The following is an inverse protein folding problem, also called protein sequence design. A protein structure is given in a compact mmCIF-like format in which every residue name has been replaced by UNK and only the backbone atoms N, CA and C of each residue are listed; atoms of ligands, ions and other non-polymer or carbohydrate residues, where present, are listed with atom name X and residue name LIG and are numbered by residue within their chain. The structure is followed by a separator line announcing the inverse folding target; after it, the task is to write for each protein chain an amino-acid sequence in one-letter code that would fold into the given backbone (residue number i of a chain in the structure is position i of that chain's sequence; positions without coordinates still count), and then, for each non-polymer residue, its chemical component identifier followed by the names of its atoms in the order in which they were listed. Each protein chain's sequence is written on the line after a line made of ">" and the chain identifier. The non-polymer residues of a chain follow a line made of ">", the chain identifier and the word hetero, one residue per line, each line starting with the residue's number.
data_IF_407571241000
#
_entry.id   IF_407571241000
#
_cell.length_a   1.000
_cell.length_b   1.000
_cell.length_c   1.000
_cell.angle_alpha   90.00
_cell.angle_beta   90.00
_cell.angle_gamma   90.00
#
_symmetry.space_group_name_H-M   'P 1'
#
loop_
_entity.id
_entity.type
_entity.pdbx_description
1 polymer ?
#
# COMPACT_ATOMS: atom_id res chain seq x y z
N UNK A 1 -27.70 -4.36 23.28
CA UNK A 1 -27.82 -3.77 22.26
C UNK A 1 -26.89 -4.12 21.19
N UNK A 2 -27.04 -4.03 19.96
CA UNK A 2 -26.70 -4.75 18.83
C UNK A 2 -24.90 -4.26 18.48
N UNK A 3 -24.42 -5.15 18.36
CA UNK A 3 -22.71 -5.13 17.77
C UNK A 3 -22.63 -4.25 16.71
N UNK A 4 -21.97 -3.76 16.74
CA UNK A 4 -20.89 -2.70 15.23
C UNK A 4 -20.98 -3.71 14.73
N UNK A 5 -20.77 -3.41 13.06
CA UNK A 5 -20.90 -4.43 12.03
C UNK A 5 -19.33 -4.17 11.62
N UNK A 6 -18.38 -5.00 11.40
CA UNK A 6 -17.42 -4.74 10.50
C UNK A 6 -17.00 -5.53 9.35
N UNK A 7 -17.11 -4.72 7.91
CA UNK A 7 -16.48 -5.57 6.90
C UNK A 7 -14.77 -6.00 6.94
N UNK A 8 -15.27 -7.47 6.69
CA UNK A 8 -13.78 -8.20 6.52
C UNK A 8 -13.47 -8.25 5.27
N UNK A 9 -12.27 -7.59 4.37
CA UNK A 9 -12.22 -7.79 3.34
C UNK A 9 -10.88 -8.77 3.67
N UNK A 10 -10.87 -10.19 2.89
CA UNK A 10 -9.83 -10.70 2.85
C UNK A 10 -9.16 -11.32 1.68
N UNK A 11 -8.02 -11.06 1.47
CA UNK A 11 -7.25 -11.23 0.11
C UNK A 11 -6.41 -12.18 0.00
N UNK A 12 -6.10 -13.07 1.30
CA UNK A 12 -4.80 -13.48 1.43
C UNK A 12 -3.28 -13.42 2.24
N UNK A 13 -2.13 -13.32 1.54
CA UNK A 13 -1.37 -13.15 2.08
C UNK A 13 -0.66 -14.36 3.27
N UNK A 14 0.87 -13.93 3.71
CA UNK A 14 1.27 -15.03 5.18
C UNK A 14 0.02 -15.12 6.23
N UNK A 15 -0.69 -13.78 6.55
CA UNK A 15 -1.92 -14.13 7.39
C UNK A 15 -2.38 -15.03 7.09
N UNK A 16 -3.33 -15.10 6.37
CA UNK A 16 -4.06 -16.60 5.57
C UNK A 16 -2.84 -17.62 5.62
N UNK A 17 -1.31 -17.72 5.61
CA UNK A 17 -0.64 -18.64 5.11
C UNK A 17 -0.30 -19.85 6.03
N UNK A 18 0.04 -20.98 5.46
CA UNK A 18 -0.06 -22.14 6.73
C UNK A 18 1.69 -22.93 5.96
N UNK A 19 2.46 -23.42 6.84
CA UNK A 19 3.82 -23.73 6.63
C UNK A 19 3.61 -25.11 6.73
N UNK A 20 3.98 -25.91 6.02
CA UNK A 20 4.39 -27.41 5.85
C UNK A 20 4.82 -28.21 7.81
N UNK A 21 6.28 -27.25 8.08
CA UNK A 21 6.33 -27.09 9.50
C UNK A 21 6.20 -26.01 10.17
N UNK A 22 5.21 -26.10 11.28
CA UNK A 22 5.07 -24.80 12.16
C UNK A 22 6.65 -24.48 12.61
N UNK A 23 7.86 -25.02 12.88
CA UNK A 23 8.87 -24.74 12.96
C UNK A 23 10.35 -24.15 12.02
N UNK A 24 9.47 -24.45 10.21
CA UNK A 24 9.79 -23.70 9.50
C UNK A 24 9.58 -22.67 8.75
N UNK A 25 8.96 -21.61 9.26
CA UNK A 25 7.35 -20.89 9.29
C UNK A 25 8.43 -19.78 7.68
N UNK A 26 9.76 -20.29 7.17
CA UNK A 26 10.10 -19.62 6.27
C UNK A 26 9.33 -20.01 5.23
N UNK A 27 9.06 -21.63 4.88
CA UNK A 27 8.49 -22.43 3.96
C UNK A 27 6.60 -22.46 4.28
N UNK A 28 6.57 -21.76 3.81
CA UNK A 28 4.90 -21.65 4.16
C UNK A 28 4.04 -20.89 2.33
N UNK A 29 2.73 -21.38 2.19
CA UNK A 29 2.00 -20.69 1.40
C UNK A 29 1.08 -19.78 1.91
N UNK A 30 1.59 -18.64 0.87
CA UNK A 30 0.64 -17.53 1.34
C UNK A 30 -1.38 -17.82 0.84
N UNK A 31 -2.32 -17.75 1.52
CA UNK A 31 -3.49 -17.26 1.13
C UNK A 31 -4.04 -18.88 1.31
N UNK A 32 -3.07 -19.68 2.42
CA UNK A 32 -3.82 -21.06 2.36
C UNK A 32 -5.55 -20.92 3.47
N UNK A 33 -5.43 -20.21 4.01
CA UNK A 33 -6.82 -20.00 4.99
C UNK A 33 -7.41 -19.29 4.35
N UNK A 34 -8.98 -19.43 4.45
CA UNK A 34 -10.28 -18.45 4.51
C UNK A 34 -10.07 -17.29 5.49
N UNK A 35 -11.10 -16.58 5.39
CA UNK A 35 -11.75 -15.34 6.11
C UNK A 35 -12.89 -15.70 7.59
N UNK A 36 -12.59 -17.47 7.17
CA UNK A 36 -13.94 -18.33 8.32
C UNK A 36 -12.71 -18.57 9.02
N UNK A 37 -11.82 -19.16 8.48
CA UNK A 37 -10.74 -20.10 9.30
C UNK A 37 -9.80 -19.30 9.95
N UNK A 38 -9.62 -17.28 9.87
CA UNK A 38 -8.88 -16.71 10.27
C UNK A 38 -9.79 -16.38 11.78
N UNK A 39 -11.11 -16.00 11.44
CA UNK A 39 -11.40 -15.56 12.22
C UNK A 39 -11.94 -16.66 13.54
N UNK A 40 -11.94 -18.02 13.03
CA UNK A 40 -12.17 -19.11 13.92
C UNK A 40 -10.76 -19.05 15.28
N UNK A 41 -9.29 -18.48 14.79
CA UNK A 41 -8.00 -18.42 14.86
C UNK A 41 -8.18 -16.95 16.06
N UNK A 42 -9.15 -16.30 16.05
CA UNK A 42 -9.43 -15.11 16.83
C UNK A 42 -10.78 -14.96 17.51
N UNK A 43 -11.48 -16.04 18.18
CA UNK A 43 -12.77 -16.05 18.55
C UNK A 43 -13.41 -15.13 19.71
N UNK A 44 -12.51 -13.85 20.06
CA UNK A 44 -12.20 -12.45 20.85
C UNK A 44 -13.28 -11.58 20.18
N UNK A 45 -12.76 -11.66 18.91
CA UNK A 45 -13.42 -10.58 17.84
C UNK A 45 -14.80 -10.84 17.94
N UNK A 46 -15.43 -11.81 18.33
CA UNK A 46 -16.84 -11.81 18.02
C UNK A 46 -17.59 -11.02 19.80
N UNK A 47 -16.58 -10.77 20.37
CA UNK A 47 -16.89 -9.69 21.49
C UNK A 47 -17.13 -8.49 20.81
N UNK A 48 -16.30 -8.19 20.26
CA UNK A 48 -16.03 -6.71 20.04
C UNK A 48 -16.77 -6.66 18.90
N UNK A 49 -17.31 -7.10 17.76
CA UNK A 49 -18.44 -6.56 16.57
C UNK A 49 -18.79 -8.02 16.02
N UNK A 50 -19.96 -7.72 15.45
CA UNK A 50 -21.18 -8.39 14.22
C UNK A 50 -19.39 -8.25 13.02
N UNK A 51 -19.01 -9.22 12.03
CA UNK A 51 -18.13 -9.46 10.89
C UNK A 51 -18.60 -10.58 10.19
N UNK A 52 -18.75 -9.28 9.28
CA UNK A 52 -18.93 -9.61 7.46
C UNK A 52 -18.25 -10.28 7.15
N UNK A 53 -17.82 -11.04 6.03
CA UNK A 53 -16.88 -11.33 5.37
C UNK A 53 -17.09 -11.15 3.55
N UNK A 54 -15.96 -10.61 3.03
CA UNK A 54 -15.63 -10.80 1.34
C UNK A 54 -14.58 -11.27 1.33
N UNK A 55 -14.64 -12.11 0.66
CA UNK A 55 -13.01 -12.66 0.19
C UNK A 55 -12.73 -12.41 -1.09
N UNK A 56 -12.76 -11.69 -2.12
CA UNK A 56 -12.81 -11.12 -3.45
C UNK A 56 -11.72 -12.77 -4.12
N UNK A 57 -10.55 -12.48 -3.05
CA UNK A 57 -9.37 -14.03 -3.77
C UNK A 57 -8.63 -13.88 -2.48
N UNK A 58 -7.69 -14.81 -2.84
CA UNK A 58 -6.68 -15.42 -1.62
C UNK A 58 -5.47 -16.09 -2.24
N UNK A 59 -4.47 -14.38 -2.72
CA UNK A 59 -3.51 -14.95 -3.43
C UNK A 59 -2.39 -14.14 -2.29
N UNK A 60 -1.00 -14.90 -2.94
CA UNK A 60 0.17 -13.98 -2.45
C UNK A 60 0.32 -12.59 -2.45
N UNK A 61 1.13 -11.45 -1.83
CA UNK A 61 0.96 -10.00 -2.07
C UNK A 61 1.66 -9.95 -3.42
N UNK A 62 2.61 -10.58 -3.78
CA UNK A 62 3.19 -10.35 -4.78
C UNK A 62 2.88 -10.62 -5.86
N UNK A 63 2.07 -11.31 -6.36
CA UNK A 63 0.92 -11.67 -7.20
C UNK A 63 -0.03 -10.57 -7.73
N UNK A 64 -0.19 -9.64 -6.84
CA UNK A 64 -1.09 -9.02 -6.64
C UNK A 64 -0.68 -7.52 -7.68
N UNK A 65 -1.70 -7.06 -8.17
CA UNK A 65 -1.42 -6.05 -9.53
C UNK A 65 -2.49 -4.98 -9.57
N UNK A 66 -2.41 -4.13 -10.73
CA UNK A 66 -3.37 -3.07 -10.94
C UNK A 66 -5.09 -3.74 -10.50
N UNK A 67 -5.73 -4.99 -11.47
CA UNK A 67 -6.65 -5.21 -11.44
C UNK A 67 -7.38 -4.98 -9.95
N UNK A 68 -6.59 -6.45 -9.17
CA UNK A 68 -6.29 -6.63 -7.47
C UNK A 68 -6.78 -5.48 -6.34
N UNK A 69 -6.14 -4.75 -7.22
CA UNK A 69 -6.02 -3.28 -6.22
C UNK A 69 -7.00 -2.42 -6.73
N UNK A 70 -7.71 -2.34 -7.86
CA UNK A 70 -8.88 -1.91 -8.05
C UNK A 70 -10.43 -2.38 -7.71
N UNK A 71 -9.89 -3.76 -7.79
CA UNK A 71 -10.94 -4.72 -7.09
C UNK A 71 -11.42 -4.05 -5.65
N UNK A 72 -10.36 -4.47 -4.38
CA UNK A 72 -10.07 -4.34 -3.22
C UNK A 72 -10.46 -2.64 -3.42
N UNK A 73 -10.45 -1.58 -4.41
CA UNK A 73 -10.63 -0.29 -3.63
C UNK A 73 -12.28 -0.41 -3.76
N UNK A 74 -13.02 -0.85 -4.89
CA UNK A 74 -14.42 -0.82 -5.16
C UNK A 74 -15.02 -1.63 -3.94
N UNK A 75 -14.61 -2.90 -3.40
CA UNK A 75 -15.16 -3.12 -1.91
C UNK A 75 -15.31 -2.67 -1.23
N UNK A 76 -13.92 -1.86 -0.95
CA UNK A 76 -13.83 -0.66 0.18
C UNK A 76 -15.06 0.42 0.14
N UNK A 77 -14.95 0.74 -0.92
CA UNK A 77 -15.86 1.74 -1.61
C UNK A 77 -17.49 1.97 -1.31
N UNK A 78 -17.83 0.79 -2.03
CA UNK A 78 -19.44 -0.04 -1.30
C UNK A 78 -19.30 -0.13 0.07
N UNK A 79 -18.74 -0.28 0.69
CA UNK A 79 -18.60 -0.90 2.55
C UNK A 79 -18.71 0.58 2.90
N UNK A 80 -17.70 1.61 2.43
CA UNK A 80 -17.68 3.05 2.34
C UNK A 80 -19.27 3.26 3.15
N UNK A 81 -19.96 3.13 1.58
CA UNK A 81 -20.97 3.42 1.48
C UNK A 81 -22.26 3.09 2.21
N UNK A 82 -21.97 1.89 2.07
CA UNK A 82 -23.08 0.99 3.58
C UNK A 82 -23.10 1.66 4.84
N UNK A 83 -24.26 2.52 5.28
CA UNK A 83 -24.57 2.93 6.60
C UNK A 83 -24.64 1.42 7.91
N UNK A 84 -24.78 0.62 7.23
CA UNK A 84 -24.78 -0.79 8.44
C UNK A 84 -23.58 -0.82 8.89
N UNK A 85 -22.69 -0.66 7.72
CA UNK A 85 -21.20 -1.06 8.33
C UNK A 85 -20.49 0.04 9.15
N UNK A 86 -19.64 -0.45 10.54
CA UNK A 86 -19.42 1.00 11.13
C UNK A 86 -17.57 1.04 11.03
N UNK A 87 -17.19 0.15 10.40
CA UNK A 87 -15.46 0.12 9.89
C UNK A 87 -15.43 -0.88 9.17
N UNK A 88 -14.41 -1.21 8.00
CA UNK A 88 -13.76 -1.71 7.40
C UNK A 88 -12.29 -2.58 7.49
N UNK A 89 -12.04 -3.62 7.77
CA UNK A 89 -10.48 -4.22 7.58
C UNK A 89 -10.43 -4.97 6.29
N UNK A 90 -8.92 -4.91 6.16
CA UNK A 90 -8.22 -5.91 4.65
C UNK A 90 -7.27 -6.66 5.04
N UNK A 91 -7.15 -8.12 5.13
CA UNK A 91 -6.17 -8.33 5.29
C UNK A 91 -5.19 -8.83 4.29
N UNK A 92 -3.77 -8.41 4.19
CA UNK A 92 -3.40 -8.55 2.69
C UNK A 92 -1.72 -9.36 3.08
N UNK A 93 -0.82 -9.49 2.12
CA UNK A 93 0.50 -9.78 2.68
C UNK A 93 1.70 -9.16 2.68
N UNK A 94 2.35 -9.17 3.07
CA UNK A 94 3.39 -8.01 3.96
C UNK A 94 4.24 -7.19 2.71
N UNK A 95 4.42 -7.96 1.16
CA UNK A 95 5.02 -7.54 0.32
C UNK A 95 4.94 -6.46 -0.34
N UNK A 96 3.27 -6.93 -0.88
CA UNK A 96 2.90 -5.51 -1.70
C UNK A 96 1.86 -4.23 -0.87
N UNK A 97 2.16 -4.35 0.43
CA UNK A 97 0.85 -3.99 1.53
C UNK A 97 1.11 -2.50 1.45
N UNK A 98 2.26 -1.81 0.89
CA UNK A 98 2.84 -1.07 1.29
C UNK A 98 1.66 0.20 -0.16
N UNK A 99 2.03 -0.67 -1.37
CA UNK A 99 1.30 -0.34 -3.01
C UNK A 99 -0.31 -0.72 -2.50
N UNK A 100 -0.99 -1.28 -1.83
CA UNK A 100 -2.51 -1.69 -1.80
C UNK A 100 -2.94 -0.14 -0.82
N UNK A 101 -2.24 -0.01 -0.06
CA UNK A 101 -2.34 0.52 1.47
C UNK A 101 -2.55 2.70 0.66
N UNK A 102 -1.11 2.72 0.13
CA UNK A 102 -1.41 3.71 -0.43
C UNK A 102 -2.75 4.12 -1.63
N UNK A 103 -2.79 3.15 -2.44
CA UNK A 103 -3.85 3.33 -3.72
C UNK A 103 -4.93 3.11 -2.72
N UNK A 104 -5.55 2.79 -1.69
CA UNK A 104 -6.66 2.87 -0.95
C UNK A 104 -6.72 4.37 -0.01
N UNK A 105 -5.51 4.75 0.15
CA UNK A 105 -5.65 5.96 0.72
C UNK A 105 -5.60 7.14 -0.15
N UNK A 106 -5.00 7.29 -1.60
CA UNK A 106 -5.62 8.24 -2.57
C UNK A 106 -6.89 8.01 -3.39
N UNK A 107 -7.76 6.69 -3.46
CA UNK A 107 -9.19 6.77 -3.92
C UNK A 107 -10.42 6.35 -3.22
N UNK A 108 -10.02 6.69 -1.57
CA UNK A 108 -11.16 6.18 -0.70
C UNK A 108 -10.68 7.43 0.01
N UNK A 109 -12.17 8.19 -0.12
CA UNK A 109 -12.52 8.96 1.29
C UNK A 109 -13.11 8.08 2.05
N UNK A 110 -12.37 8.40 3.33
CA UNK A 110 -12.92 7.27 4.55
C UNK A 110 -14.00 8.15 5.23
N UNK A 111 -15.39 7.49 5.73
CA UNK A 111 -16.26 8.15 6.09
C UNK A 111 -16.56 7.79 7.63
N UNK A 112 -15.36 6.42 7.69
CA UNK A 112 -15.33 5.64 8.59
C UNK A 112 -14.32 5.23 8.65
N UNK A 113 -13.68 4.63 9.47
CA UNK A 113 -11.96 3.82 9.87
C UNK A 113 -12.06 2.62 8.93
N UNK A 114 -11.02 2.83 7.88
CA UNK A 114 -10.21 1.96 7.07
C UNK A 114 -9.16 0.94 7.98
N UNK A 115 -8.87 0.12 7.87
CA UNK A 115 -7.84 -0.52 8.50
C UNK A 115 -7.51 -1.37 7.32
N UNK A 116 -6.29 -1.42 7.06
CA UNK A 116 -5.59 -2.83 6.48
C UNK A 116 -4.62 -3.83 7.74
N UNK A 117 -4.28 -4.99 7.57
CA UNK A 117 -3.47 -6.00 8.39
C UNK A 117 -2.87 -6.60 8.25
N UNK A 118 -1.90 -7.52 8.02
CA UNK A 118 -0.67 -8.40 7.77
C UNK A 118 -0.54 -9.10 9.12
N UNK A 119 0.60 -10.50 8.45
CA UNK A 119 1.51 -10.69 9.05
C UNK A 119 2.55 -11.36 9.01
N UNK A 120 3.50 -11.04 9.33
CA UNK A 120 5.04 -11.69 8.89
C UNK A 120 5.41 -13.05 9.39
N UNK A 121 4.26 -13.73 10.09
CA UNK A 121 4.73 -15.00 10.56
C UNK A 121 3.23 -15.94 9.52
N UNK A 122 3.81 -17.30 8.90
CA UNK A 122 2.52 -18.11 8.82
C UNK A 122 1.55 -18.59 9.92
N UNK A 123 0.02 -18.57 9.56
CA UNK A 123 -0.70 -18.71 10.69
C UNK A 123 -0.34 -20.12 12.10
N UNK A 124 -0.27 -21.05 11.26
CA UNK A 124 0.47 -22.07 12.05
C UNK A 124 1.99 -21.90 12.63
N UNK A 125 2.51 -20.79 12.61
CA UNK A 125 3.65 -20.48 13.13
C UNK A 125 3.42 -20.93 14.20
N UNK A 126 5.15 -21.19 15.20
CA UNK A 126 5.34 -20.63 16.76
C UNK A 126 5.01 -19.11 17.08
N UNK A 127 4.21 -18.34 17.85
CA UNK A 127 3.87 -16.84 17.96
C UNK A 127 3.88 -16.20 16.87
N UNK A 128 3.06 -16.56 16.08
CA UNK A 128 2.28 -15.92 14.70
C UNK A 128 1.49 -14.69 14.92
N UNK A 129 1.81 -13.49 14.58
CA UNK A 129 1.49 -12.30 15.18
C UNK A 129 0.24 -11.80 14.70
N UNK A 130 -0.17 -12.86 13.36
CA UNK A 130 -1.59 -12.66 12.57
C UNK A 130 -2.48 -12.40 13.68
N UNK A 131 -2.82 -13.45 14.51
CA UNK A 131 -3.64 -13.26 15.31
C UNK A 131 -4.11 -12.06 16.29
N UNK A 132 -3.02 -11.20 16.44
CA UNK A 132 -2.44 -9.97 17.33
C UNK A 132 -3.30 -9.03 16.58
N UNK A 133 -2.49 -8.91 15.01
CA UNK A 133 -2.90 -7.75 14.25
C UNK A 133 -3.97 -7.86 14.12
N UNK A 134 -5.02 -9.28 13.49
CA UNK A 134 -6.52 -8.85 13.08
C UNK A 134 -7.36 -8.23 14.08
N UNK A 135 -7.14 -8.92 15.78
CA UNK A 135 -7.52 -8.18 16.83
C UNK A 135 -7.69 -6.93 16.91
N UNK A 136 -6.25 -6.22 16.98
CA UNK A 136 -6.12 -4.94 17.51
C UNK A 136 -6.27 -4.21 15.74
N UNK A 137 -6.93 -4.43 14.45
CA UNK A 137 -7.48 -3.76 13.44
C UNK A 137 -9.14 -4.01 13.28
N UNK A 138 -9.81 -4.66 14.32
CA UNK A 138 -10.54 -4.86 14.31
C UNK A 138 -10.99 -3.50 15.72
N UNK A 139 -10.16 -3.38 16.45
CA UNK A 139 -10.47 -2.29 17.59
C UNK A 139 -10.28 -1.31 16.74
N UNK A 140 -9.25 -1.13 15.84
CA UNK A 140 -8.93 0.24 15.22
C UNK A 140 -10.43 0.54 14.60
N UNK A 141 -11.12 -0.48 13.95
CA UNK A 141 -11.67 -0.38 12.52
C UNK A 141 -13.02 0.10 13.57
N UNK A 142 -12.82 -0.05 14.93
CA UNK A 142 -14.38 0.35 15.66
C UNK A 142 -14.02 1.64 16.48
N UNK A 143 -12.89 2.06 16.19
CA UNK A 143 -12.68 3.80 16.82
C UNK A 143 -12.69 4.60 16.11
N UNK A 144 -13.78 5.32 16.18
CA UNK A 144 -14.41 6.81 15.10
C UNK A 144 -12.83 7.40 14.65
N UNK A 145 -11.94 8.04 15.89
CA UNK A 145 -10.49 9.20 15.71
C UNK A 145 -10.12 8.43 14.48
N UNK A 146 -9.71 7.44 14.16
CA UNK A 146 -9.21 6.68 13.05
C UNK A 146 -9.84 6.94 11.93
N UNK A 147 -10.98 7.32 12.08
CA UNK A 147 -11.45 7.90 9.87
C UNK A 147 -11.31 8.92 9.71
N UNK A 148 -10.55 9.52 10.35
CA UNK A 148 -10.14 10.93 10.41
C UNK A 148 -8.68 10.71 9.65
N UNK A 149 -8.25 9.42 9.62
CA UNK A 149 -6.68 9.32 9.64
C UNK A 149 -6.04 9.12 8.25
N UNK A 150 -7.13 8.93 6.91
CA UNK A 150 -6.63 7.94 5.89
C UNK A 150 -6.92 6.55 5.97
N UNK A 151 -6.18 5.65 5.13
CA UNK A 151 -6.08 4.00 5.30
C UNK A 151 -4.92 4.34 6.11
N UNK A 152 -5.40 3.67 7.82
CA UNK A 152 -3.99 2.80 7.88
C UNK A 152 -3.92 1.30 8.08
N UNK A 153 -2.55 1.07 8.46
CA UNK A 153 -2.21 -0.05 8.91
C UNK A 153 -1.84 -0.47 9.85
N UNK A 154 -1.91 -1.40 10.67
CA UNK A 154 -2.34 -2.01 12.18
C UNK A 154 -1.53 -3.28 11.99
N UNK A 155 -0.50 -3.43 12.15
CA UNK A 155 0.67 -4.36 12.36
C UNK A 155 1.71 -4.44 13.81
N UNK A 156 2.01 -5.23 14.68
CA UNK A 156 3.33 -5.49 15.71
C UNK A 156 2.76 -4.42 16.85
N UNK A 157 1.30 -4.28 16.90
CA UNK A 157 0.76 -3.03 17.92
C UNK A 157 1.00 -1.98 17.65
N UNK A 158 1.19 -1.40 16.27
CA UNK A 158 1.51 -0.28 15.65
C UNK A 158 0.01 0.46 14.61
N UNK A 159 -0.13 1.73 14.80
CA UNK A 159 -0.77 1.91 13.55
C UNK A 159 -0.11 3.15 12.56
N UNK A 160 0.05 2.89 11.23
CA UNK A 160 0.67 3.40 10.49
C UNK A 160 -0.27 4.20 9.70
N UNK A 161 0.55 5.67 8.88
CA UNK A 161 -0.30 6.08 8.04
C UNK A 161 0.21 5.35 6.44
N UNK A 162 -0.71 4.61 5.78
CA UNK A 162 -0.83 4.34 4.23
C UNK A 162 0.10 5.36 3.87
N UNK A 163 -0.13 6.60 3.39
CA UNK A 163 0.72 7.05 2.87
C UNK A 163 2.18 7.13 3.00
N UNK A 164 2.47 6.87 3.80
CA UNK A 164 4.61 6.32 4.42
C UNK A 164 4.57 5.29 4.90
N UNK A 165 4.08 4.34 4.23
CA UNK A 165 3.84 3.01 4.65
C UNK A 165 5.12 2.71 3.89
N UNK A 166 5.67 1.19 4.66
CA UNK A 166 7.15 1.21 4.28
C UNK A 166 7.81 -0.19 4.39
N UNK A 167 7.67 -1.40 4.00
CA UNK A 167 8.54 -2.65 4.54
C UNK A 167 9.71 -2.44 4.46
N UNK A 168 10.80 -2.53 5.68
CA UNK A 168 12.08 -2.39 5.60
C UNK A 168 13.16 -3.26 6.20
N UNK A 169 12.13 -4.48 6.65
CA UNK A 169 12.84 -5.39 7.37
C UNK A 169 11.91 -6.63 6.48
N UNK A 170 12.82 -7.90 5.98
CA UNK A 170 12.61 -8.51 5.44
C UNK A 170 11.85 -9.97 6.53
N UNK A 171 12.32 -9.90 7.57
CA UNK A 171 11.73 -11.17 8.36
C UNK A 171 11.61 -10.98 10.01
N UNK A 172 11.83 -9.41 10.56
CA UNK A 172 11.64 -8.96 11.55
C UNK A 172 9.86 -8.54 11.99
N UNK A 173 9.48 -8.82 13.19
CA UNK A 173 7.94 -8.70 13.23
C UNK A 173 7.37 -7.29 13.22
N UNK A 174 8.51 -6.16 13.51
CA UNK A 174 8.55 -4.37 13.10
C UNK A 174 9.30 -4.26 11.68
N UNK A 175 8.62 -5.23 10.43
CA UNK A 175 9.23 -5.07 9.51
C UNK A 175 8.98 -3.81 8.40
N UNK A 176 7.63 -2.76 9.59
CA UNK A 176 7.69 -1.42 8.89
C UNK A 176 8.33 -0.59 9.44
N UNK A 177 8.74 0.63 8.58
CA UNK A 177 9.62 1.93 9.03
C UNK A 177 8.44 2.56 10.06
N UNK A 178 8.55 2.96 11.50
CA UNK A 178 8.19 3.43 12.22
C UNK A 178 8.42 5.19 12.10
N UNK A 179 9.52 5.90 11.12
CA UNK A 179 10.41 7.00 10.98
C UNK A 179 8.81 7.85 10.34
N UNK A 180 8.82 7.46 9.01
CA UNK A 180 7.71 8.01 8.08
C UNK A 180 6.48 7.90 8.79
N UNK A 181 6.23 6.54 8.90
CA UNK A 181 4.87 5.91 8.68
C UNK A 181 4.28 5.70 10.62
N UNK A 182 4.60 5.42 11.41
CA UNK A 182 3.76 5.41 12.64
C UNK A 182 3.16 6.63 13.19
N UNK A 183 1.98 6.76 13.77
CA UNK A 183 0.66 7.56 13.88
C UNK A 183 0.42 7.53 15.08
N UNK A 184 0.63 6.46 15.97
CA UNK A 184 -0.46 5.62 17.05
C UNK A 184 0.27 4.24 17.48
N UNK A 185 -0.44 3.96 18.44
CA UNK A 185 -0.40 2.43 18.64
C UNK A 185 -1.66 1.57 19.06
N UNK A 186 -1.47 0.18 18.87
CA UNK A 186 -2.77 -0.15 19.38
C UNK A 186 -2.44 -1.16 21.06
N UNK A 187 -3.73 -1.40 21.15
CA UNK A 187 -3.82 -1.95 23.03
C UNK A 187 -5.52 -0.82 22.97
N UNK A 188 -5.76 0.01 23.90
CA UNK A 188 -6.07 1.07 23.89
C UNK A 188 -5.66 2.08 22.77
N UNK A 189 -6.20 2.27 22.02
CA UNK A 189 -5.94 3.05 20.55
C UNK A 189 -5.70 4.23 20.67
N UNK A 190 -4.22 4.60 21.02
CA UNK A 190 -3.70 6.08 20.80
C UNK A 190 -3.15 6.36 19.68
N UNK A 191 -3.64 7.87 19.02
CA UNK A 191 -3.60 8.22 17.85
C UNK A 191 -2.16 9.35 18.93
N UNK A 192 -0.72 9.39 18.03
CA UNK A 192 0.67 10.30 18.60
C UNK A 192 0.18 11.45 18.04
N UNK A 193 -0.17 11.58 16.78
CA UNK A 193 0.13 12.40 15.74
C UNK A 193 -0.94 12.20 14.34
N UNK A 194 -1.03 13.13 14.09
CA UNK A 194 -1.57 13.07 12.62
C UNK A 194 -1.08 13.22 11.13
N UNK A 195 -1.13 12.48 10.65
CA UNK A 195 -0.29 12.79 9.46
C UNK A 195 -0.94 13.96 8.39
N UNK A 196 0.28 14.49 7.69
CA UNK A 196 0.07 15.29 6.62
C UNK A 196 0.04 14.10 5.91
N UNK A 197 -1.61 14.35 4.82
CA UNK A 197 -1.53 13.14 3.90
C UNK A 197 -1.23 13.88 2.31
N UNK A 198 -1.75 12.90 1.13
CA UNK A 198 -1.54 13.51 -0.35
C UNK A 198 -2.86 13.63 -0.81
N UNK A 199 -3.15 14.89 -1.72
CA UNK A 199 -4.59 14.96 -1.83
C UNK A 199 -5.37 13.81 -2.39
N UNK A 200 -6.44 13.34 -2.03
CA UNK A 200 -7.26 12.07 -2.70
C UNK A 200 -7.90 12.55 -3.63
N UNK A 201 -8.29 11.59 -4.60
CA UNK A 201 -8.93 11.28 -6.03
C UNK A 201 -10.00 10.58 -5.77
N UNK A 202 -10.86 10.78 -5.06
CA UNK A 202 -11.90 9.16 -4.64
C UNK A 202 -12.57 9.12 -6.25
N UNK A 203 -13.14 10.75 -6.93
CA UNK A 203 -14.24 10.82 -8.18
C UNK A 203 -13.47 9.75 -9.03
N UNK A 204 -12.14 9.10 -8.93
CA UNK A 204 -11.24 8.60 -10.02
C UNK A 204 -11.98 7.19 -9.94
N UNK A 205 -12.23 6.68 -8.78
CA UNK A 205 -12.94 5.16 -8.93
C UNK A 205 -13.71 4.79 -9.69
N UNK A 206 -14.52 5.78 -9.89
CA UNK A 206 -15.95 5.74 -10.74
C UNK A 206 -15.51 5.12 -12.48
N UNK A 207 -14.50 5.55 -12.68
CA UNK A 207 -13.98 6.08 -13.50
C UNK A 207 -12.70 4.93 -14.78
N UNK A 208 -12.64 4.28 -13.28
CA UNK A 208 -10.86 4.07 -14.02
C UNK A 208 -11.48 2.23 -14.03
N UNK A 209 -11.15 1.62 -15.21
CA UNK A 209 -11.45 0.82 -15.61
C UNK A 209 -10.03 -0.19 -15.34
N UNK A 210 -8.68 0.60 -15.81
CA UNK A 210 -7.50 -0.09 -15.40
C UNK A 210 -6.77 1.01 -15.36
N UNK A 211 -5.64 0.72 -14.34
CA UNK A 211 -4.41 1.52 -15.00
C UNK A 211 -3.41 0.99 -15.64
N UNK A 212 -2.55 2.35 -15.88
CA UNK A 212 -1.94 2.28 -16.90
C UNK A 212 -0.64 1.36 -17.07
N UNK A 213 0.43 0.66 -18.12
CA UNK A 213 1.30 0.33 -17.57
C UNK A 213 2.82 1.46 -17.04
N UNK A 214 3.37 1.51 -15.90
CA UNK A 214 4.20 2.28 -15.04
C UNK A 214 5.40 1.77 -14.50
N UNK A 215 6.38 1.92 -14.90
CA UNK A 215 7.37 1.02 -15.17
C UNK A 215 8.54 1.34 -13.96
N UNK A 216 9.52 0.88 -12.85
CA UNK A 216 10.02 1.01 -12.10
C UNK A 216 11.32 0.55 -12.11
N UNK A 217 12.58 1.63 -12.34
CA UNK A 217 13.77 1.37 -12.78
C UNK A 217 14.81 1.42 -11.69
N UNK A 218 15.65 0.65 -11.17
CA UNK A 218 16.51 0.85 -10.11
C UNK A 218 17.81 1.29 -10.69
N UNK A 219 17.93 1.92 -10.58
CA UNK A 219 19.58 3.04 -11.55
C UNK A 219 20.61 1.92 -10.83
N UNK A 220 21.86 1.82 -10.41
CA UNK A 220 22.59 0.82 -10.19
C UNK A 220 23.95 2.78 -10.45
N UNK A 221 25.40 2.34 -10.06
CA UNK A 221 26.28 2.94 -10.53
C UNK A 221 26.80 2.59 -12.00
N UNK A 222 27.13 2.92 -12.84
CA UNK A 222 27.37 2.45 -14.00
C UNK A 222 26.52 1.79 -14.68
N UNK A 223 25.24 1.62 -14.40
CA UNK A 223 24.27 1.36 -15.12
C UNK A 223 24.10 1.91 -16.59
N UNK A 224 23.55 1.58 -17.18
CA UNK A 224 22.82 1.55 -18.49
C UNK A 224 21.52 1.99 -18.52
N UNK A 225 21.28 3.27 -19.82
CA UNK A 225 19.99 3.45 -20.00
C UNK A 225 18.75 2.56 -20.48
N UNK A 226 19.66 1.66 -20.91
CA UNK A 226 19.01 0.48 -22.11
C UNK A 226 17.38 -0.27 -21.45
N UNK A 227 17.37 -0.30 -20.27
CA UNK A 227 15.95 -0.84 -19.58
C UNK A 227 14.95 0.33 -19.56
N UNK A 228 15.35 1.87 -19.77
CA UNK A 228 14.37 2.81 -19.44
C UNK A 228 14.00 2.89 -21.58
N UNK A 229 15.01 2.45 -22.42
CA UNK A 229 14.44 2.38 -24.19
C UNK A 229 13.75 1.27 -23.92
N UNK A 230 13.95 0.22 -23.55
CA UNK A 230 13.18 -1.18 -23.41
C UNK A 230 11.83 -1.05 -22.84
N UNK A 231 11.47 -0.08 -21.66
CA UNK A 231 10.39 0.14 -21.43
C UNK A 231 9.35 1.09 -22.22
N UNK A 232 10.10 1.97 -22.68
CA UNK A 232 9.50 2.68 -24.02
C UNK A 232 8.56 2.20 -25.37
N UNK A 233 9.83 1.13 -25.70
CA UNK A 233 9.38 0.25 -26.71
C UNK A 233 8.13 -0.61 -26.73
N UNK A 234 8.50 -1.33 -25.04
CA UNK A 234 7.32 -1.47 -24.90
C UNK A 234 5.92 -1.61 -23.86
N UNK A 235 5.68 0.29 -24.40
CA UNK A 235 4.45 0.35 -24.44
C UNK A 235 4.36 1.32 -22.64
N UNK A 236 5.31 1.49 -21.98
CA UNK A 236 5.31 2.20 -20.89
C UNK A 236 4.96 3.79 -20.78
N UNK A 237 3.77 3.97 -20.41
CA UNK A 237 2.86 5.18 -20.37
C UNK A 237 3.45 6.32 -19.08
N UNK A 238 4.61 5.83 -17.96
CA UNK A 238 5.27 7.02 -17.22
C UNK A 238 6.21 5.72 -16.86
N UNK A 239 7.42 6.25 -16.15
CA UNK A 239 8.54 5.58 -15.56
C UNK A 239 8.99 6.47 -14.28
N UNK A 240 9.07 5.36 -13.09
CA UNK A 240 9.49 5.45 -12.12
C UNK A 240 11.36 5.40 -11.72
N UNK A 241 12.36 6.12 -11.53
CA UNK A 241 13.65 6.13 -11.20
C UNK A 241 13.96 6.11 -10.27
N UNK A 242 14.53 4.67 -9.41
CA UNK A 242 14.83 4.56 -8.30
C UNK A 242 16.29 4.67 -7.92
N UNK A 243 16.91 6.57 -7.97
CA UNK A 243 18.20 6.91 -8.10
C UNK A 243 18.61 6.94 -6.74
N UNK A 244 20.22 7.07 -7.03
CA UNK A 244 21.18 6.85 -5.55
C UNK A 244 20.66 8.24 -5.14
N UNK A 245 21.19 8.49 -3.66
CA UNK A 245 21.15 9.73 -2.82
C UNK A 245 20.13 10.47 -2.78
N UNK A 246 19.96 11.64 -3.33
CA UNK A 246 18.59 12.51 -3.81
C UNK A 246 18.38 12.54 -4.43
N UNK A 247 17.62 11.57 -5.45
CA UNK A 247 16.93 11.73 -6.58
C UNK A 247 18.30 11.97 -7.78
N UNK A 248 19.53 11.78 -7.43
CA UNK A 248 20.78 12.47 -8.37
C UNK A 248 20.68 11.49 -9.91
N UNK A 249 20.10 12.26 -11.26
CA UNK A 249 19.74 11.51 -12.53
C UNK A 249 21.52 11.58 -12.93
N UNK A 250 21.96 10.05 -12.83
CA UNK A 250 23.05 10.18 -14.28
C UNK A 250 23.50 10.58 -15.21
N UNK A 251 24.43 11.18 -15.83
CA UNK A 251 24.75 11.88 -17.04
C UNK A 251 24.26 11.07 -18.09
N UNK A 252 24.97 9.69 -18.36
CA UNK A 252 24.16 8.74 -19.06
C UNK A 252 23.11 8.44 -19.31
N UNK A 253 22.66 8.58 -18.39
CA UNK A 253 20.98 8.59 -18.73
C UNK A 253 20.07 9.92 -19.20
N UNK A 254 20.46 10.62 -19.06
CA UNK A 254 20.16 12.07 -19.52
C UNK A 254 19.73 11.96 -21.19
N UNK A 255 19.94 11.50 -22.15
CA UNK A 255 19.63 11.22 -23.23
C UNK A 255 18.27 10.27 -23.43
N UNK A 256 17.95 9.52 -22.86
CA UNK A 256 17.50 8.59 -22.87
C UNK A 256 16.00 9.24 -21.59
N UNK A 257 15.94 9.88 -20.67
CA UNK A 257 15.52 10.73 -20.41
C UNK A 257 14.80 11.43 -21.35
N UNK A 258 15.28 12.24 -21.79
CA UNK A 258 14.96 13.31 -23.10
C UNK A 258 14.24 12.90 -24.02
N UNK A 259 14.88 11.33 -24.43
CA UNK A 259 14.03 10.75 -25.40
C UNK A 259 12.33 10.55 -25.04
N UNK A 260 12.02 10.03 -23.63
CA UNK A 260 11.12 9.65 -22.91
C UNK A 260 10.09 10.63 -22.81
N UNK A 261 10.50 11.87 -22.64
CA UNK A 261 9.78 12.57 -22.26
C UNK A 261 9.53 13.22 -23.89
N UNK A 262 10.11 13.36 -25.24
CA UNK A 262 9.91 13.95 -26.66
C UNK A 262 8.43 12.45 -27.15
N UNK A 263 8.59 11.14 -26.27
CA UNK A 263 7.52 10.55 -26.59
C UNK A 263 6.26 10.46 -25.76
N UNK A 264 6.25 11.97 -24.82
CA UNK A 264 5.42 12.41 -23.98
C UNK A 264 5.44 11.56 -22.92
N UNK A 265 6.54 10.75 -22.60
CA UNK A 265 6.40 9.53 -21.32
C UNK A 265 7.01 10.52 -19.68
N UNK A 266 5.85 10.56 -18.49
CA UNK A 266 6.86 11.02 -17.78
C UNK A 266 7.36 10.50 -17.37
N UNK A 267 8.77 11.15 -16.65
CA UNK A 267 9.51 10.59 -15.94
C UNK A 267 9.57 10.94 -14.11
N UNK A 268 9.81 9.97 -13.41
CA UNK A 268 10.03 10.68 -11.69
C UNK A 268 10.74 10.18 -11.21
N UNK A 269 11.34 11.18 -10.89
CA UNK A 269 12.68 10.83 -9.96
C UNK A 269 12.31 10.36 -8.07
N UNK A 270 12.72 9.31 -8.11
CA UNK A 270 12.88 8.38 -6.74
C UNK A 270 13.89 8.33 -6.33
N UNK A 271 13.93 8.15 -5.00
CA UNK A 271 15.25 7.57 -4.53
C UNK A 271 15.28 6.69 -4.08
N UNK A 272 16.02 5.47 -4.13
CA UNK A 272 16.28 4.41 -3.67
C UNK A 272 16.64 3.78 -1.87
N UNK A 273 16.78 5.44 -1.70
CA UNK A 273 17.24 5.14 0.25
C UNK A 273 15.15 5.44 0.50
N UNK A 274 15.52 4.46 1.59
CA UNK A 274 14.28 4.32 2.23
C UNK A 274 13.97 5.24 3.27
N UNK A 275 14.50 6.58 3.90
CA UNK A 275 13.91 7.91 3.83
C UNK A 275 14.53 8.60 3.04
N UNK A 276 13.83 10.24 3.83
CA UNK A 276 14.14 11.32 3.28
C UNK A 276 13.02 11.97 2.13
N UNK A 277 14.04 12.87 1.36
CA UNK A 277 12.86 13.61 0.25
C UNK A 277 13.59 14.31 -0.71
N UNK A 278 13.09 13.70 -2.35
CA UNK A 278 13.67 14.13 -3.36
C UNK A 278 13.13 15.76 -3.70
N UNK A 279 14.45 16.69 -3.72
CA UNK A 279 13.65 18.15 -4.01
C UNK A 279 13.27 18.14 -5.51
N UNK A 280 12.56 19.75 -5.55
CA UNK A 280 13.01 19.81 -7.01
C UNK A 280 14.15 19.97 -7.73
N UNK A 281 14.55 19.65 -8.93
CA UNK A 281 16.00 19.76 -9.57
C UNK A 281 16.44 21.07 -10.88
N UNK A 282 17.10 21.83 -10.86
CA UNK A 282 17.26 22.06 -12.02
C UNK A 282 16.74 22.19 -13.62
N UNK A 283 17.17 20.52 -13.62
CA UNK A 283 16.05 19.87 -14.58
C UNK A 283 15.22 19.34 -14.55
N UNK A 284 14.11 19.65 -13.66
CA UNK A 284 12.79 19.36 -13.63
C UNK A 284 12.03 20.12 -14.51
N UNK A 285 10.76 19.26 -15.01
CA UNK A 285 9.92 19.89 -16.45
C UNK A 285 8.75 19.60 -15.72
N UNK A 286 7.69 20.04 -16.32
CA UNK A 286 6.46 19.29 -16.26
C UNK A 286 6.38 18.29 -16.50
N UNK A 287 7.02 17.57 -17.02
CA UNK A 287 6.98 15.81 -17.28
C UNK A 287 8.24 14.65 -16.65
N UNK A 288 9.48 15.83 -16.05
CA UNK A 288 10.12 14.86 -15.42
C UNK A 288 10.29 16.04 -13.70
N UNK A 289 10.19 14.98 -13.08
CA UNK A 289 9.80 15.59 -11.42
C UNK A 289 10.31 14.88 -10.85
N UNK A 290 10.90 15.57 -9.35
CA UNK A 290 10.83 14.79 -8.11
C UNK A 290 9.72 14.02 -7.61
N UNK A 291 9.43 12.85 -7.13
CA UNK A 291 8.75 12.02 -6.42
C UNK A 291 8.55 12.73 -4.58
N UNK A 292 9.18 13.92 -4.86
CA UNK A 292 9.36 14.36 -3.14
C UNK A 292 9.50 13.36 -2.35
N UNK A 293 8.46 13.05 -0.86
CA UNK A 293 8.60 11.94 0.08
C UNK A 293 8.23 10.53 -0.43
N UNK A 294 7.61 10.20 -1.61
CA UNK A 294 7.32 9.13 -2.01
C UNK A 294 8.22 8.26 -2.43
N UNK A 295 8.44 6.98 -2.28
CA UNK A 295 9.00 5.72 -2.29
C UNK A 295 8.91 5.47 -3.73
N UNK A 296 9.59 4.73 -4.44
CA UNK A 296 9.51 4.08 -5.87
C UNK A 296 8.18 3.42 -6.03
N UNK A 297 7.58 2.55 -5.07
CA UNK A 297 6.56 1.66 -5.28
C UNK A 297 5.34 2.88 -5.13
N UNK A 298 5.14 3.60 -4.17
CA UNK A 298 4.28 4.70 -4.27
C UNK A 298 4.02 5.70 -5.24
N UNK A 299 5.48 6.33 -5.73
CA UNK A 299 5.24 7.03 -6.66
C UNK A 299 5.03 6.33 -7.98
N UNK A 300 5.67 4.86 -8.29
CA UNK A 300 4.54 4.61 -9.52
C UNK A 300 2.84 4.58 -9.11
N UNK A 301 2.29 4.51 -8.40
CA UNK A 301 1.10 4.49 -8.23
C UNK A 301 0.50 5.63 -8.58
N UNK A 302 0.86 6.82 -7.85
CA UNK A 302 0.79 8.22 -7.54
C UNK A 302 1.02 8.43 -9.51
N UNK A 303 2.22 8.22 -10.17
CA UNK A 303 2.17 8.35 -11.40
C UNK A 303 0.77 7.66 -12.35
N UNK A 304 0.66 6.40 -12.22
CA UNK A 304 -0.69 5.42 -12.50
C UNK A 304 -1.93 6.32 -12.56
N UNK A 305 -2.03 6.87 -11.10
CA UNK A 305 -3.18 7.67 -11.05
C UNK A 305 -3.67 8.91 -11.55
N UNK A 306 -2.57 10.05 -11.68
CA UNK A 306 -2.03 11.10 -12.19
C UNK A 306 -2.60 10.76 -13.96
N UNK A 307 -1.65 9.78 -14.86
CA UNK A 307 -2.00 9.68 -16.23
C UNK A 307 -3.64 9.43 -15.87
N UNK A 308 -4.09 8.12 -15.51
CA UNK A 308 -5.46 8.23 -15.64
C UNK A 308 -6.44 9.38 -15.34
N UNK A 309 -5.94 10.39 -14.53
CA UNK A 309 -7.07 11.64 -14.48
C UNK A 309 -6.67 12.34 -15.07
N UNK A 310 -5.84 12.22 -16.23
CA UNK A 310 -5.38 13.22 -17.76
C UNK A 310 -5.14 14.19 -16.66
N UNK A 311 -4.59 14.47 -15.36
CA UNK A 311 -4.38 15.83 -14.73
C UNK A 311 -2.19 15.83 -14.81
N UNK A 312 -2.01 17.27 -14.96
CA UNK A 312 -0.50 17.59 -14.62
C UNK A 312 -0.07 16.25 -13.69
N UNK A 313 1.04 15.46 -13.44
CA UNK A 313 1.23 14.36 -12.52
C UNK A 313 1.72 14.94 -11.46
N UNK A 314 2.47 16.20 -11.62
CA UNK A 314 3.10 16.34 -10.15
C UNK A 314 1.50 16.87 -8.99
N UNK A 315 0.87 16.77 -9.99
CA UNK A 315 -0.36 17.58 -8.87
C UNK A 315 -0.76 16.13 -7.55
N UNK A 316 -0.05 14.98 -8.22
CA UNK A 316 -0.17 13.66 -7.49
C UNK A 316 0.90 13.54 -6.38
N UNK A 317 1.64 14.40 -6.36
CA UNK A 317 2.96 14.12 -6.03
C UNK A 317 3.17 15.50 -4.66
N UNK A 318 3.79 15.09 -3.52
CA UNK A 318 3.58 15.99 -1.80
C UNK A 318 4.79 16.89 -2.52
#
# INVERSE_FOLDING_TARGET
>A
MTKPRILLIATGGTIAGVAGDPLEPSRYRAGSLDADALLKGVPQIARLADIRVCQPFNLDSSDLGPEHWLRIAREVADAMADGSVAGVVVTHGTDTLEETAFLLDRLIEPSKPLVMTCAMRPANALSADGPSNLLRSVEAALTPTVGSLGTVVVANEHIHAAAWLRKGDTQALDAFDHVASRIGRCGPVQIDARPQLPARAPELLATLDRLPRVDVLWVGAGSDADLLRASLDRGARGVVLALPGNGTLPAAWRDAVAEALACHVPVVRASRCCTGTVGAGPADTAQSFAAGRLGPAQARIALMLAISAALPARHFFP
#
